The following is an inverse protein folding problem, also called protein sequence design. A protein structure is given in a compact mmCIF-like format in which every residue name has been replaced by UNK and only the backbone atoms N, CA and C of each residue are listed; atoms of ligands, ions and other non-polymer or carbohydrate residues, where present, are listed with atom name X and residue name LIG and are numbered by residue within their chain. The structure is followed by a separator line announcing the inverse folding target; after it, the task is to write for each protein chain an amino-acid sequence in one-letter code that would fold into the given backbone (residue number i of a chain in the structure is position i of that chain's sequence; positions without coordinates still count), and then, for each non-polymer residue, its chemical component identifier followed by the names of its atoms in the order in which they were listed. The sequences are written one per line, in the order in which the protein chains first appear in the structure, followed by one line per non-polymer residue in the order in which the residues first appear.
data_IF_727028341942
#
_entry.id   IF_727028341942
#
_cell.length_a   1.000
_cell.length_b   1.000
_cell.length_c   1.000
_cell.angle_alpha   90.00
_cell.angle_beta   90.00
_cell.angle_gamma   90.00
#
_symmetry.space_group_name_H-M   'P 1'
#
loop_
_entity.id
_entity.type
_entity.pdbx_description
1 polymer ?
#
# COMPACT_ATOMS: atom_id res chain seq x y z
N UNK A 1 -21.56 18.08 9.54
CA UNK A 1 -20.47 19.19 10.12
C UNK A 1 -21.53 20.12 10.20
N UNK A 2 -20.89 21.05 11.29
CA UNK A 2 -22.30 21.67 12.05
C UNK A 2 -22.47 23.33 10.63
N UNK A 3 -23.79 23.65 10.66
CA UNK A 3 -24.41 24.89 10.28
C UNK A 3 -23.66 26.26 10.45
N UNK A 4 -22.99 26.40 12.05
CA UNK A 4 -22.51 27.21 12.46
C UNK A 4 -20.84 27.80 11.42
N UNK A 5 -20.05 26.41 10.92
CA UNK A 5 -19.19 26.56 9.89
C UNK A 5 -19.54 27.18 8.55
N UNK A 6 -20.76 26.88 7.77
CA UNK A 6 -21.39 26.95 6.89
C UNK A 6 -21.63 28.84 6.92
N UNK A 7 -22.32 28.93 8.06
CA UNK A 7 -22.58 30.47 8.07
C UNK A 7 -21.16 31.39 8.19
N UNK A 8 -20.97 30.59 8.64
CA UNK A 8 -18.90 31.70 8.65
C UNK A 8 -18.35 31.73 7.31
N UNK A 9 -18.47 30.98 6.81
CA UNK A 9 -18.00 30.61 4.92
C UNK A 9 -18.90 31.55 4.36
N UNK A 10 -19.74 31.78 4.13
CA UNK A 10 -20.87 32.47 3.74
C UNK A 10 -20.61 34.17 4.03
N UNK A 11 -20.97 34.66 5.34
CA UNK A 11 -20.01 35.46 5.59
C UNK A 11 -18.96 35.88 5.13
N UNK A 12 -18.13 35.63 5.59
CA UNK A 12 -16.53 35.61 5.09
C UNK A 12 -16.29 36.08 3.29
N UNK A 13 -17.21 34.63 2.51
CA UNK A 13 -17.07 35.25 1.27
C UNK A 13 -18.04 36.85 0.72
N UNK A 14 -19.26 37.02 1.76
CA UNK A 14 -19.86 38.12 1.55
C UNK A 14 -18.89 39.36 1.60
N UNK A 15 -18.28 39.44 2.96
CA UNK A 15 -17.43 40.70 2.93
C UNK A 15 -16.35 40.64 1.75
N UNK A 16 -15.66 39.63 1.36
CA UNK A 16 -14.68 39.85 0.18
C UNK A 16 -15.15 40.32 -0.94
N UNK A 17 -16.49 39.66 -1.52
CA UNK A 17 -17.56 40.41 -2.51
C UNK A 17 -17.38 41.93 -2.01
N UNK A 18 -17.95 42.11 -1.22
CA UNK A 18 -18.18 43.40 -0.36
C UNK A 18 -17.09 44.46 -0.79
N UNK A 19 -15.92 44.15 -0.54
CA UNK A 19 -14.50 44.41 -0.57
C UNK A 19 -14.09 44.78 -1.94
N UNK A 20 -13.83 43.87 -2.70
CA UNK A 20 -13.89 43.70 -4.06
C UNK A 20 -14.54 45.01 -4.70
N UNK A 21 -15.82 44.81 -4.58
CA UNK A 21 -16.49 45.79 -5.23
C UNK A 21 -16.63 46.96 -4.91
N UNK A 22 -16.23 47.82 -3.91
CA UNK A 22 -15.70 48.81 -2.81
C UNK A 22 -14.61 48.96 -3.65
N UNK A 23 -13.55 48.45 -3.67
CA UNK A 23 -12.21 48.71 -4.22
C UNK A 23 -12.09 48.64 -5.77
N UNK A 24 -12.92 47.93 -6.30
CA UNK A 24 -13.21 48.37 -8.20
C UNK A 24 -14.08 49.56 -8.23
N UNK A 25 -14.96 50.00 -7.16
CA UNK A 25 -16.10 51.42 -7.27
C UNK A 25 -14.97 52.79 -7.36
N UNK A 26 -14.34 52.38 -6.78
CA UNK A 26 -13.46 53.86 -6.75
C UNK A 26 -11.74 53.68 -7.45
N UNK A 27 -11.66 52.56 -7.95
CA UNK A 27 -10.65 52.57 -8.68
C UNK A 27 -9.98 53.17 -9.52
N UNK A 28 -10.47 54.15 -10.19
CA UNK A 28 -10.03 55.17 -10.90
C UNK A 28 -10.14 56.34 -10.32
N UNK A 29 -10.16 56.80 -8.99
CA UNK A 29 -10.04 58.09 -8.25
C UNK A 29 -8.64 58.04 -7.38
N UNK A 30 -8.10 56.79 -7.39
CA UNK A 30 -7.25 56.22 -6.83
C UNK A 30 -5.49 57.24 -7.60
N UNK A 31 -4.59 57.75 -7.05
CA UNK A 31 -3.19 57.62 -7.45
C UNK A 31 -2.81 55.95 -8.23
N UNK A 32 -1.93 56.29 -9.31
CA UNK A 32 -1.50 55.01 -9.77
C UNK A 32 -0.62 54.28 -8.62
N UNK A 33 0.16 54.98 -7.85
CA UNK A 33 1.67 54.41 -6.95
C UNK A 33 0.39 53.30 -6.25
N UNK A 34 -0.92 53.58 -5.86
CA UNK A 34 -1.71 53.05 -4.45
C UNK A 34 -2.64 51.90 -5.69
N UNK A 35 -2.77 52.16 -6.75
CA UNK A 35 -3.44 51.19 -7.91
C UNK A 35 -2.04 49.69 -8.16
N UNK A 36 -0.93 50.46 -8.02
CA UNK A 36 0.23 49.19 -7.94
C UNK A 36 0.36 48.55 -7.24
N UNK A 37 0.24 49.10 -5.57
CA UNK A 37 0.80 48.39 -4.54
C UNK A 37 -0.03 47.63 -4.42
N UNK A 38 -1.80 48.22 -4.70
CA UNK A 38 -2.90 46.94 -4.58
C UNK A 38 -2.88 45.60 -5.55
N UNK A 39 -2.27 45.88 -6.76
CA UNK A 39 -2.20 45.43 -7.85
C UNK A 39 -1.46 44.06 -6.76
N UNK A 40 -0.21 44.52 -6.76
CA UNK A 40 0.77 43.25 -6.39
C UNK A 40 0.42 42.71 -5.32
N UNK A 41 -0.10 43.25 -3.68
CA UNK A 41 -0.44 42.26 -2.84
C UNK A 41 -1.40 41.48 -3.61
N UNK A 42 -2.58 41.83 -4.55
CA UNK A 42 -3.59 40.53 -5.01
C UNK A 42 -2.73 39.77 -5.71
N UNK A 43 -2.04 40.43 -6.47
CA UNK A 43 -1.18 39.05 -7.75
C UNK A 43 -0.39 37.71 -6.28
N UNK A 44 0.36 38.59 -5.25
CA UNK A 44 0.60 37.77 -4.51
C UNK A 44 0.33 37.01 -3.55
N UNK A 45 -1.10 37.42 -3.41
CA UNK A 45 -2.57 36.46 -2.21
C UNK A 45 -2.76 35.72 -3.61
N UNK A 46 -3.29 35.69 -4.74
CA UNK A 46 -3.31 34.91 -5.94
C UNK A 46 -2.66 33.86 -5.72
N UNK A 47 -1.43 33.80 -6.00
CA UNK A 47 0.00 33.12 -6.13
C UNK A 47 0.02 32.37 -5.27
N UNK A 48 -0.16 32.69 -3.54
CA UNK A 48 0.29 31.72 -2.45
C UNK A 48 -1.66 31.37 -2.51
N UNK A 49 -2.33 31.55 -2.96
CA UNK A 49 -3.68 30.81 -2.81
C UNK A 49 -4.06 29.45 -3.84
N UNK A 50 -3.03 29.27 -5.14
CA UNK A 50 -2.85 28.52 -6.07
C UNK A 50 -2.11 27.49 -5.12
N UNK A 51 -0.76 27.88 -5.08
CA UNK A 51 0.60 26.93 -4.35
C UNK A 51 -0.52 26.40 -2.74
N UNK A 52 -1.12 27.13 -2.23
CA UNK A 52 -1.43 26.36 -1.15
C UNK A 52 -3.10 25.77 -1.23
N UNK A 53 -3.51 25.92 -1.79
CA UNK A 53 -4.76 25.46 -1.53
C UNK A 53 -4.90 24.49 -3.06
N UNK A 54 -5.24 25.57 -4.20
CA UNK A 54 -5.10 24.45 -5.37
C UNK A 54 -4.57 23.29 -5.92
N UNK A 55 -3.09 23.71 -5.71
CA UNK A 55 -1.77 22.58 -6.42
C UNK A 55 -2.35 21.60 -5.31
N UNK A 56 -2.36 21.71 -4.15
CA UNK A 56 -2.37 20.39 -3.39
C UNK A 56 -4.20 19.55 -3.67
N UNK A 57 -5.18 20.24 -3.67
CA UNK A 57 -6.48 19.64 -4.01
C UNK A 57 -6.62 19.27 -5.59
N UNK A 58 -5.55 19.93 -6.22
CA UNK A 58 -5.36 19.12 -7.56
C UNK A 58 -4.67 17.75 -7.47
N UNK A 59 -3.17 17.77 -7.19
CA UNK A 59 -2.40 16.95 -6.56
C UNK A 59 -3.04 15.48 -6.26
N UNK A 60 -4.00 15.98 -5.21
CA UNK A 60 -4.70 14.68 -4.56
C UNK A 60 -5.59 14.09 -5.13
N UNK A 61 -6.45 15.40 -6.69
CA UNK A 61 -7.36 14.29 -7.73
C UNK A 61 -6.32 13.52 -8.63
N UNK A 62 -4.94 13.62 -9.02
CA UNK A 62 -4.82 13.57 -9.97
C UNK A 62 -3.89 11.73 -8.99
N UNK A 63 -3.49 11.93 -8.16
CA UNK A 63 -2.96 10.99 -7.42
C UNK A 63 -4.10 10.20 -7.19
N UNK A 64 -5.10 10.78 -6.74
CA UNK A 64 -6.62 9.40 -6.34
C UNK A 64 -6.52 9.16 -7.78
N UNK A 65 -6.71 9.33 -9.02
CA UNK A 65 -6.94 9.20 -10.26
C UNK A 65 -5.70 7.86 -11.43
N UNK A 66 -4.78 8.20 -10.46
CA UNK A 66 -3.54 7.23 -10.79
C UNK A 66 -3.82 6.37 -10.10
N UNK A 67 -3.81 6.40 -8.60
CA UNK A 67 -3.10 5.02 -7.69
C UNK A 67 -4.74 4.66 -7.39
N UNK A 68 -5.80 4.95 -7.96
CA UNK A 68 -7.41 4.62 -7.61
C UNK A 68 -7.64 3.80 -8.77
N UNK A 69 -6.57 3.63 -9.70
CA UNK A 69 -6.65 2.69 -10.80
C UNK A 69 -6.40 1.47 -9.69
N UNK A 70 -6.45 0.43 -9.82
CA UNK A 70 -6.86 -0.80 -8.70
C UNK A 70 -5.43 -1.54 -10.23
N UNK A 71 -4.51 -1.30 -10.47
CA UNK A 71 -3.28 -2.10 -10.32
C UNK A 71 -3.59 -2.90 -9.31
N UNK A 72 -4.75 -3.87 -9.49
CA UNK A 72 -4.99 -5.45 -9.12
C UNK A 72 -3.94 -5.83 -8.94
N UNK A 73 -2.95 -5.71 -7.98
CA UNK A 73 -1.70 -6.29 -7.54
C UNK A 73 -2.58 -8.02 -6.95
N UNK A 74 -2.20 -8.53 -8.31
CA UNK A 74 -2.52 -9.96 -7.14
C UNK A 74 -1.73 -10.20 -6.03
N UNK A 75 -2.40 -9.84 -4.77
CA UNK A 75 -1.48 -10.09 -3.87
C UNK A 75 -1.24 -11.53 -3.73
N UNK A 76 0.60 -11.35 -4.39
CA UNK A 76 1.97 -12.18 -4.44
C UNK A 76 1.33 -13.54 -3.45
N UNK A 77 1.26 -14.72 -4.05
CA UNK A 77 0.35 -16.00 -3.24
C UNK A 77 1.27 -16.31 -2.43
N UNK A 78 2.53 -15.93 -2.61
CA UNK A 78 3.55 -16.13 -1.11
C UNK A 78 3.31 -15.07 0.22
N UNK A 79 3.06 -13.92 0.03
CA UNK A 79 2.32 -12.93 1.06
C UNK A 79 0.93 -13.77 1.40
N UNK A 80 0.03 -13.85 0.97
CA UNK A 80 -1.04 -14.77 1.42
C UNK A 80 -0.81 -15.62 2.00
N UNK A 81 0.28 -16.90 1.60
CA UNK A 81 0.57 -18.02 2.50
C UNK A 81 1.15 -17.23 3.75
N UNK A 82 2.11 -16.59 3.89
CA UNK A 82 2.68 -15.74 4.91
C UNK A 82 1.59 -15.21 5.74
N UNK A 83 0.85 -14.45 5.48
CA UNK A 83 0.12 -14.16 6.31
C UNK A 83 -0.83 -14.48 6.99
N UNK A 84 -1.66 -15.92 6.18
CA UNK A 84 -2.40 -16.80 7.06
C UNK A 84 -1.42 -17.44 8.11
N UNK A 85 0.24 -17.76 8.10
CA UNK A 85 0.80 -17.92 8.84
C UNK A 85 1.01 -17.02 10.31
N UNK A 86 0.79 -15.54 10.37
CA UNK A 86 0.76 -14.47 10.80
C UNK A 86 -0.45 -14.59 11.79
N UNK A 87 -1.63 -14.77 11.10
CA UNK A 87 -2.70 -15.12 11.51
C UNK A 87 -2.90 -16.29 12.38
N UNK A 88 -2.29 -17.17 12.58
CA UNK A 88 -2.42 -18.75 13.07
C UNK A 88 -3.21 -19.57 12.59
N UNK A 89 -3.54 -19.76 10.91
CA UNK A 89 -4.30 -20.37 9.80
C UNK A 89 -3.18 -21.42 9.39
N UNK A 90 -3.01 -22.26 10.22
CA UNK A 90 -1.80 -23.14 9.67
C UNK A 90 -1.88 -23.80 8.49
N UNK A 91 -2.87 -24.63 8.58
CA UNK A 91 -3.85 -25.29 7.79
C UNK A 91 -4.11 -24.31 6.34
N UNK A 92 -4.72 -23.04 6.75
CA UNK A 92 -4.78 -22.35 5.65
C UNK A 92 -3.71 -22.18 4.89
N UNK A 93 -2.39 -21.58 5.81
CA UNK A 93 -1.07 -21.60 5.07
C UNK A 93 -0.40 -23.20 4.43
N UNK A 94 -0.36 -23.74 4.74
CA UNK A 94 -0.02 -25.31 4.12
C UNK A 94 -1.30 -25.24 2.87
N UNK A 95 -2.20 -25.19 2.72
CA UNK A 95 -3.10 -25.41 1.97
C UNK A 95 -2.71 -23.92 0.63
N UNK A 96 -2.16 -23.49 1.31
CA UNK A 96 -1.96 -22.13 0.16
C UNK A 96 -0.56 -22.43 -0.45
N UNK A 97 0.35 -22.55 0.53
CA UNK A 97 1.70 -23.26 -0.16
C UNK A 97 1.75 -24.45 -0.73
N UNK A 98 0.99 -25.18 -0.95
CA UNK A 98 0.63 -26.80 -1.51
C UNK A 98 0.53 -26.19 -2.85
N UNK A 99 -0.59 -25.13 -3.09
CA UNK A 99 -1.28 -24.47 -4.59
C UNK A 99 -0.19 -24.33 -5.00
N UNK A 100 1.04 -23.38 -4.08
CA UNK A 100 1.94 -22.45 -5.09
C UNK A 100 2.67 -23.57 -5.50
N UNK A 101 3.04 -24.34 -4.71
CA UNK A 101 4.22 -25.52 -5.14
C UNK A 101 3.87 -26.12 -6.40
N UNK A 102 2.27 -26.36 -6.59
CA UNK A 102 1.94 -27.33 -7.66
C UNK A 102 1.74 -26.38 -9.01
N UNK A 103 2.14 -25.24 -8.76
CA UNK A 103 1.82 -23.79 -9.82
C UNK A 103 3.47 -23.60 -10.10
N UNK A 104 4.40 -23.61 -9.01
CA UNK A 104 5.72 -23.38 -9.45
C UNK A 104 6.51 -25.05 -8.71
N UNK A 105 6.38 -25.83 -9.67
CA UNK A 105 7.23 -27.47 -9.11
C UNK A 105 8.72 -27.40 -8.82
N UNK A 106 9.20 -26.22 -9.49
CA UNK A 106 10.56 -26.20 -9.45
C UNK A 106 10.98 -25.27 -7.87
N UNK A 107 9.88 -24.41 -7.17
CA UNK A 107 10.08 -23.71 -6.47
C UNK A 107 9.85 -24.54 -5.37
N UNK A 108 11.29 -24.28 -4.38
CA UNK A 108 11.69 -25.46 -3.41
C UNK A 108 11.16 -24.24 -2.01
N UNK A 109 10.60 -23.22 -1.96
CA UNK A 109 10.23 -22.73 -1.22
C UNK A 109 9.23 -23.03 0.00
N UNK A 110 8.14 -22.91 -0.84
CA UNK A 110 6.43 -23.22 -0.29
C UNK A 110 7.07 -24.53 0.23
N UNK A 111 7.87 -25.95 -0.36
CA UNK A 111 7.72 -27.10 0.74
C UNK A 111 8.59 -27.08 1.71
N UNK A 112 9.76 -26.39 1.93
CA UNK A 112 10.11 -25.50 3.03
C UNK A 112 9.42 -24.98 4.25
N UNK A 113 8.17 -23.86 3.94
CA UNK A 113 7.59 -23.36 4.38
C UNK A 113 6.21 -24.52 4.99
N UNK A 114 5.78 -25.64 4.29
CA UNK A 114 4.89 -26.03 5.00
C UNK A 114 5.81 -27.10 6.16
N UNK A 115 7.44 -27.76 6.06
CA UNK A 115 7.66 -28.45 6.39
C UNK A 115 8.04 -27.38 7.91
N UNK A 116 8.88 -26.31 7.57
CA UNK A 116 8.61 -25.23 8.95
C UNK A 116 7.43 -25.19 9.96
N UNK A 117 6.10 -25.13 9.56
CA UNK A 117 4.94 -24.89 9.83
C UNK A 117 4.11 -26.43 10.70
N UNK A 118 4.90 -27.13 10.13
CA UNK A 118 4.29 -28.30 10.48
C UNK A 118 5.48 -29.05 11.92
N UNK A 119 6.81 -28.71 11.96
CA UNK A 119 7.63 -28.52 12.74
C UNK A 119 7.36 -27.98 13.77
N UNK A 120 7.05 -26.21 13.74
CA UNK A 120 7.53 -25.41 14.54
C UNK A 120 5.90 -24.95 15.26
N UNK A 121 5.19 -25.06 14.21
CA UNK A 121 3.60 -24.36 14.88
C UNK A 121 2.63 -25.68 15.03
N UNK A 122 3.02 -26.94 14.70
CA UNK A 122 1.71 -27.98 14.59
C UNK A 122 2.62 -29.38 15.51
N UNK A 123 4.15 -28.86 15.83
CA UNK A 123 4.70 -30.08 16.75
C UNK A 123 4.62 -31.39 15.68
N UNK A 124 4.65 -31.39 14.31
CA UNK A 124 3.99 -32.70 13.75
C UNK A 124 5.32 -32.68 13.29
N UNK A 125 6.14 -33.34 13.44
CA UNK A 125 7.72 -33.58 12.67
C UNK A 125 7.50 -34.71 11.49
N UNK A 126 6.84 -35.60 12.13
CA UNK A 126 6.83 -36.74 11.15
C UNK A 126 5.76 -36.33 9.65
N UNK A 127 5.04 -35.39 9.99
CA UNK A 127 3.89 -34.35 8.95
C UNK A 127 5.13 -33.30 7.92
N UNK A 128 6.55 -33.16 8.39
CA UNK A 128 7.46 -32.45 8.44
C UNK A 128 8.43 -33.28 7.26
N UNK A 129 8.90 -34.34 7.86
CA UNK A 129 9.69 -35.33 7.28
C UNK A 129 8.97 -36.18 6.23
N UNK A 130 7.90 -36.16 5.60
CA UNK A 130 7.34 -36.74 4.83
C UNK A 130 7.04 -36.05 3.88
N UNK A 131 6.72 -34.48 4.29
CA UNK A 131 6.34 -33.46 3.20
C UNK A 131 8.16 -33.06 2.46
N UNK A 132 9.40 -33.68 3.41
CA UNK A 132 10.48 -33.55 2.44
C UNK A 132 10.56 -34.72 1.66
N UNK A 133 10.06 -35.91 1.72
CA UNK A 133 10.51 -37.38 1.36
C UNK A 133 9.69 -37.45 0.17
N UNK A 134 8.30 -36.77 0.34
CA UNK A 134 7.19 -36.78 -0.79
C UNK A 134 7.53 -35.83 -1.70
N UNK A 135 7.95 -34.54 -1.75
CA UNK A 135 8.62 -33.86 -2.42
C UNK A 135 9.97 -34.46 -3.47
N UNK A 136 10.82 -34.79 -2.90
CA UNK A 136 11.93 -35.25 -3.48
C UNK A 136 11.86 -36.82 -4.41
N UNK A 137 10.81 -37.78 -3.64
CA UNK A 137 9.74 -38.55 -4.39
C UNK A 137 9.02 -38.37 -6.08
N UNK A 138 8.03 -37.08 -5.82
CA UNK A 138 7.48 -36.57 -6.51
C UNK A 138 8.11 -35.39 -7.65
N UNK A 139 8.81 -34.94 -7.14
CA UNK A 139 9.69 -33.53 -8.14
C UNK A 139 10.70 -33.71 -8.91
N UNK A 140 10.91 -33.22 -9.66
CA UNK A 140 12.53 -33.36 -10.48
C UNK A 140 12.63 -31.55 -10.30
N UNK A 141 13.69 -31.82 -9.04
CA UNK A 141 14.86 -31.13 -8.57
C UNK A 141 15.73 -30.52 -9.50
N UNK A 142 16.35 -29.11 -9.52
CA UNK A 142 18.32 -29.61 -9.48
C UNK A 142 18.86 -29.48 -8.47
N UNK A 143 20.19 -29.95 -8.61
CA UNK A 143 20.93 -30.70 -7.66
C UNK A 143 21.13 -29.71 -6.40
N UNK A 144 21.79 -28.35 -6.90
CA UNK A 144 21.49 -27.48 -5.71
C UNK A 144 20.30 -27.11 -4.50
N UNK A 145 19.08 -27.69 -5.22
CA UNK A 145 17.69 -27.36 -4.28
C UNK A 145 17.42 -29.02 -3.81
N UNK A 146 17.75 -30.15 -4.32
CA UNK A 146 17.44 -31.14 -4.11
C UNK A 146 18.12 -31.44 -2.55
N UNK A 147 19.65 -31.13 -2.81
CA UNK A 147 20.46 -30.92 -1.99
C UNK A 147 20.31 -30.61 -0.33
N UNK A 148 19.49 -28.87 -0.69
CA UNK A 148 19.07 -27.87 0.59
C UNK A 148 17.82 -28.98 1.04
N UNK A 149 17.02 -29.53 0.48
CA UNK A 149 16.07 -30.58 0.98
C UNK A 149 16.53 -31.40 1.74
N UNK A 150 17.46 -32.50 1.10
CA UNK A 150 17.97 -33.58 1.93
C UNK A 150 18.71 -33.10 3.29
N UNK A 151 19.62 -31.57 2.83
CA UNK A 151 20.42 -31.53 4.14
C UNK A 151 19.44 -30.75 5.47
N UNK A 152 18.05 -30.24 4.93
CA UNK A 152 16.85 -29.86 5.87
C UNK A 152 16.41 -31.33 6.65
N UNK A 153 16.22 -31.96 5.82
CA UNK A 153 15.42 -33.51 6.29
C UNK A 153 16.34 -34.13 6.99
N UNK A 154 17.61 -34.49 7.06
CA UNK A 154 18.99 -34.66 7.60
C UNK A 154 18.79 -33.84 9.30
N UNK A 155 18.66 -32.80 8.82
CA UNK A 155 19.08 -31.65 10.49
C UNK A 155 17.23 -32.14 11.17
N UNK A 156 16.30 -32.21 10.26
CA UNK A 156 15.06 -32.68 11.12
C UNK A 156 15.38 -34.05 11.97
N UNK A 157 16.09 -35.18 11.57
CA UNK A 157 16.16 -36.61 11.87
C UNK A 157 16.90 -36.41 13.11
N UNK A 158 18.37 -35.68 12.91
CA UNK A 158 19.15 -35.47 14.26
C UNK A 158 18.73 -34.49 15.22
N UNK A 159 17.63 -33.75 15.21
CA UNK A 159 16.75 -32.96 16.06
C UNK A 159 15.70 -33.74 16.80
N UNK A 160 15.36 -34.15 15.96
CA UNK A 160 13.72 -35.45 16.65
C UNK A 160 14.86 -36.47 17.75
#
# INVERSE_FOLDING_TARGET
MTNKKLILVLVSISASVLLAWKISSKWNEWEIGNQFVVTFFIAIALGLFVVLVLLPSLADKIGAFFFSAPEQMKPDPLIKAAAKVSQGDYEGAINAYRAIALEEPENRFPVFEIAKIQQEHLRDVDAAIKTFEDSLETNEWAENDAAAILFRLQHIYLES
#
